data_IF_392670264626
#
_entry.id   IF_392670264626
#
_cell.length_a   1.000
_cell.length_b   1.000
_cell.length_c   1.000
_cell.angle_alpha   90.00
_cell.angle_beta   90.00
_cell.angle_gamma   90.00
#
_symmetry.space_group_name_H-M   'P 1'
#
loop_
_entity.id
_entity.type
_entity.pdbx_description
1 polymer ?
#
# COMPACT_ATOMS: atom_id res chain seq x y z
N UNK A 1 1.67 -10.13 -8.92
CA UNK A 1 2.56 -8.72 -7.71
C UNK A 1 3.83 -9.78 -6.96
N UNK A 2 4.20 -10.29 -7.41
CA UNK A 2 5.86 -10.80 -7.30
C UNK A 2 6.39 -9.78 -6.67
N UNK A 3 6.22 -8.33 -7.72
CA UNK A 3 7.02 -7.77 -7.24
C UNK A 3 6.95 -7.07 -5.90
N UNK A 4 5.74 -6.82 -5.65
CA UNK A 4 5.18 -6.55 -4.15
C UNK A 4 6.29 -7.43 -3.26
N UNK A 5 5.98 -8.32 -3.35
CA UNK A 5 6.40 -9.46 -1.95
C UNK A 5 8.19 -9.24 -2.21
N UNK A 6 8.70 -8.65 -3.06
CA UNK A 6 9.92 -8.53 -2.97
C UNK A 6 10.74 -7.28 -3.05
N UNK A 7 9.60 -5.99 -2.65
CA UNK A 7 9.85 -5.10 -2.78
C UNK A 7 10.42 -4.43 -1.71
N UNK A 8 10.92 -3.14 -1.44
CA UNK A 8 11.17 -2.45 -0.27
C UNK A 8 9.38 -2.13 0.32
N UNK A 9 8.77 -2.51 1.00
CA UNK A 9 7.72 -1.84 1.26
C UNK A 9 7.00 -2.02 2.83
N UNK A 10 6.15 -0.92 3.17
CA UNK A 10 5.26 -0.93 4.64
C UNK A 10 3.98 -1.73 4.28
N UNK A 11 3.56 -2.19 5.91
CA UNK A 11 2.23 -2.67 5.52
C UNK A 11 1.68 -1.67 6.89
N UNK A 12 0.35 -1.99 6.34
CA UNK A 12 -0.82 -1.11 7.28
C UNK A 12 -1.31 0.43 7.49
N UNK A 13 -2.06 0.72 7.62
CA UNK A 13 -2.78 2.33 7.68
C UNK A 13 -1.68 2.71 8.17
N UNK A 14 -0.97 2.90 8.83
CA UNK A 14 -0.39 3.88 9.81
C UNK A 14 0.85 4.43 9.08
N UNK A 15 1.59 2.83 8.69
CA UNK A 15 2.67 2.99 7.83
C UNK A 15 2.38 3.62 6.66
N UNK A 16 1.40 2.98 5.95
CA UNK A 16 1.34 3.43 4.35
C UNK A 16 0.99 5.00 4.72
N UNK A 17 -0.14 5.52 4.94
CA UNK A 17 -0.20 7.03 5.68
C UNK A 17 1.04 7.85 5.76
N UNK A 18 1.75 6.85 6.53
CA UNK A 18 3.40 8.14 6.76
C UNK A 18 4.30 8.01 5.37
N UNK A 19 4.57 6.65 4.58
CA UNK A 19 5.10 6.85 3.50
C UNK A 19 4.78 7.92 2.53
N UNK A 20 3.43 7.74 2.51
CA UNK A 20 2.34 9.15 1.40
C UNK A 20 2.93 10.29 1.72
N UNK A 21 2.74 10.43 2.93
CA UNK A 21 2.71 11.95 3.80
C UNK A 21 4.15 12.39 3.63
N UNK A 22 5.21 11.42 3.52
CA UNK A 22 6.52 11.81 3.32
C UNK A 22 6.85 11.56 2.30
N UNK A 23 6.34 11.46 0.69
CA UNK A 23 6.73 11.39 -0.18
C UNK A 23 7.51 10.05 -0.48
N UNK A 24 7.17 9.01 0.09
CA UNK A 24 8.22 7.55 -0.48
C UNK A 24 7.21 7.19 -0.79
N UNK A 25 5.88 6.55 -0.93
CA UNK A 25 5.23 6.08 -1.61
C UNK A 25 5.51 5.81 -2.89
N UNK A 26 5.65 4.94 -4.03
CA UNK A 26 5.74 4.82 -4.84
C UNK A 26 4.22 4.03 -5.84
N UNK A 27 3.78 3.08 -4.91
CA UNK A 27 2.32 2.59 -4.91
C UNK A 27 1.72 2.10 -3.99
N UNK A 28 0.70 1.99 -3.70
CA UNK A 28 -0.04 2.20 -2.79
C UNK A 28 -1.38 0.29 -3.30
N UNK A 29 -1.39 -0.72 -2.70
CA UNK A 29 -2.09 -1.93 -2.52
C UNK A 29 -2.95 -1.55 -1.84
N UNK A 30 -4.42 -2.02 -2.05
CA UNK A 30 -5.33 -1.87 -1.26
C UNK A 30 -6.37 -2.58 -1.14
N UNK A 31 -6.49 -3.58 -0.47
CA UNK A 31 -7.78 -4.51 -0.60
C UNK A 31 -8.79 -3.47 0.04
N UNK A 32 -9.90 -4.19 -1.42
CA UNK A 32 -11.51 -4.09 -1.20
C UNK A 32 -12.54 -4.25 -0.32
N UNK A 33 -11.47 -5.39 0.66
CA UNK A 33 -12.64 -5.64 1.62
C UNK A 33 -12.43 -4.84 3.18
N UNK A 34 -11.50 -3.55 2.79
CA UNK A 34 -11.32 -2.99 3.68
C UNK A 34 -12.72 -1.47 4.27
N UNK A 35 -12.59 -1.53 5.44
CA UNK A 35 -14.04 -0.31 5.61
C UNK A 35 -14.04 0.54 4.39
N UNK A 36 -15.06 0.88 4.13
CA UNK A 36 -15.32 1.97 3.13
C UNK A 36 -14.81 3.42 2.95
N UNK A 37 -15.07 3.77 4.48
CA UNK A 37 -14.35 5.49 4.72
C UNK A 37 -12.79 5.04 5.13
N UNK A 38 -11.89 4.21 5.31
CA UNK A 38 -10.64 4.03 5.32
C UNK A 38 -10.11 4.12 4.00
N UNK A 39 -10.85 2.85 3.50
CA UNK A 39 -10.46 3.15 1.60
C UNK A 39 -10.60 4.30 0.72
N UNK A 40 -11.64 5.07 0.91
CA UNK A 40 -11.96 6.29 0.54
C UNK A 40 -10.97 7.57 1.51
N UNK A 41 -10.49 7.45 2.40
CA UNK A 41 -9.35 8.19 2.55
C UNK A 41 -7.90 8.25 2.53
N UNK A 42 -8.01 6.77 2.13
CA UNK A 42 -6.27 6.54 1.86
C UNK A 42 -6.64 6.91 -0.15
N UNK A 43 -8.03 6.80 -0.70
CA UNK A 43 -7.90 7.17 -2.59
C UNK A 43 -7.80 8.63 -2.09
N UNK A 44 -8.21 8.97 -1.56
CA UNK A 44 -8.15 10.58 -1.67
C UNK A 44 -6.70 11.18 -1.63
N UNK A 45 -6.15 10.28 -0.19
CA UNK A 45 -4.72 11.16 -0.08
C UNK A 45 -3.80 10.55 -1.20
N UNK A 46 -4.28 9.65 -1.47
CA UNK A 46 -2.88 9.43 -2.72
C UNK A 46 -3.37 10.12 -4.25
N UNK A 47 -4.56 10.04 -4.10
CA UNK A 47 -5.37 11.12 -5.30
C UNK A 47 -4.25 12.21 -5.25
N UNK A 48 -4.45 13.27 -4.13
CA UNK A 48 -3.86 14.38 -3.77
C UNK A 48 -2.38 14.34 -3.77
N UNK A 49 -1.93 13.29 -3.78
CA UNK A 49 0.07 13.49 -3.79
C UNK A 49 0.33 12.33 -5.01
N UNK A 50 -0.81 12.36 -5.95
CA UNK A 50 -0.15 11.80 -7.15
C UNK A 50 0.58 10.23 -6.74
N UNK A 51 0.14 9.67 -5.87
CA UNK A 51 0.49 8.48 -5.78
C UNK A 51 -0.57 6.83 -6.57
N UNK A 52 0.37 6.52 -6.97
CA UNK A 52 -0.56 5.25 -7.98
C UNK A 52 -1.17 4.29 -6.95
N UNK A 53 -2.55 4.10 -7.03
CA UNK A 53 -3.27 2.65 -6.36
C UNK A 53 -3.77 1.21 -7.22
N UNK A 54 -3.41 0.53 -6.37
CA UNK A 54 -3.78 -1.01 -7.02
C UNK A 54 -4.78 -1.47 -6.16
N UNK A 55 -5.87 -1.98 -6.63
CA UNK A 55 -7.08 -2.24 -5.77
C UNK A 55 -6.51 -3.95 -5.92
N UNK A 56 -6.78 -4.64 -4.51
CA UNK A 56 -6.80 -5.96 -4.32
C UNK A 56 -7.98 -6.67 -3.45
N UNK A 57 -8.56 -7.87 -4.41
CA UNK A 57 -9.76 -8.42 -3.85
C UNK A 57 -10.44 -8.06 -2.25
N UNK A 58 -8.85 -8.74 -1.56
CA UNK A 58 -9.67 -8.69 -0.07
C UNK A 58 -7.75 -8.82 0.69
N UNK A 59 -8.27 -8.46 1.85
CA UNK A 59 -6.96 -8.26 2.32
C UNK A 59 -5.94 -9.85 2.65
N UNK A 60 -6.68 -10.46 2.41
CA UNK A 60 -6.03 -12.27 2.59
C UNK A 60 -5.07 -12.53 1.64
N UNK A 61 -5.34 -12.20 0.16
CA UNK A 61 -4.44 -12.11 -1.04
C UNK A 61 -3.52 -11.02 -0.42
N UNK A 62 -3.89 -9.88 -0.28
CA UNK A 62 -2.83 -8.90 -0.17
C UNK A 62 -1.98 -9.28 0.78
N UNK A 63 -2.56 -9.86 1.91
CA UNK A 63 -1.25 -10.34 2.81
C UNK A 63 -0.29 -11.65 2.14
N UNK A 64 -0.98 -12.11 1.48
CA UNK A 64 -0.27 -13.54 0.90
C UNK A 64 0.56 -13.04 -0.36
N UNK A 65 0.64 -11.68 -0.72
CA UNK A 65 1.30 -10.87 -2.35
C UNK A 65 2.56 -10.19 -1.23
N UNK A 66 2.16 -9.85 -0.01
CA UNK A 66 3.39 -9.11 0.54
C UNK A 66 4.11 -10.21 1.01
N UNK A 67 3.86 -11.27 1.09
CA UNK A 67 4.57 -12.42 1.99
C UNK A 67 4.90 -12.71 3.22
N UNK A 68 3.28 -12.06 4.23
CA UNK A 68 3.31 -12.54 5.41
C UNK A 68 2.37 -12.87 5.41
N UNK A 69 2.38 -13.84 6.81
CA UNK A 69 1.28 -14.54 7.30
C UNK A 69 -0.38 -14.36 7.71
N UNK A 70 -0.53 -12.86 7.96
CA UNK A 70 -1.30 -12.04 8.65
C UNK A 70 -2.06 -11.51 6.80
N UNK A 71 -3.27 -10.85 7.48
CA UNK A 71 -4.28 -10.83 6.66
C UNK A 71 -3.22 -8.55 6.05
N UNK A 72 -3.56 -8.00 5.06
CA UNK A 72 -2.82 -6.92 5.15
C UNK A 72 -3.86 -5.89 4.60
N UNK A 73 -4.36 -4.91 5.30
CA UNK A 73 -5.15 -3.96 4.91
C UNK A 73 -4.77 -3.11 3.57
N UNK A 74 -3.68 -2.73 3.68
CA UNK A 74 -2.92 -1.74 2.15
C UNK A 74 -1.54 -1.87 2.86
N UNK A 75 -0.89 -1.93 1.71
CA UNK A 75 0.70 -2.04 1.79
C UNK A 75 1.12 -1.08 0.79
N UNK A 76 1.94 -0.38 1.50
CA UNK A 76 2.72 0.42 0.10
C UNK A 76 4.20 -0.15 -0.32
N UNK A 77 4.49 0.07 -1.47
CA UNK A 77 5.99 0.11 -2.26
C UNK A 77 6.55 1.47 -1.80
N UNK A 78 7.76 1.04 -1.53
CA UNK A 78 8.54 2.47 -1.26
C UNK A 78 9.54 3.17 -2.29
N UNK A 79 9.65 4.27 -2.36
CA UNK A 79 10.57 4.83 -3.17
C UNK A 79 11.85 3.93 -3.54
N UNK A 80 12.59 3.98 -4.18
CA UNK A 80 14.11 3.78 -4.38
C UNK A 80 15.11 4.85 -4.05
N UNK A 81 14.84 5.00 -2.82
CA UNK A 81 16.11 6.49 -2.20
C UNK A 81 17.69 6.23 -2.53
N UNK A 82 17.65 5.05 -3.07
CA UNK A 82 19.25 4.31 -3.00
C UNK A 82 20.00 5.09 -4.42
N UNK A 83 19.35 4.94 -4.97
CA UNK A 83 19.52 5.43 -6.77
C UNK A 83 20.97 6.57 -6.77
N UNK A 84 20.98 6.95 -5.62
CA UNK A 84 21.87 8.60 -5.61
C UNK A 84 23.25 8.10 -5.98
#
# INVERSE_FOLDING_TARGET
>A
MEELKNARKVVGLNQTVRAIEEGQAKMVYLAEDVEPKILQRLEQLCKERGVSVTKVADMKQLGKACGIDVKAAMACVLADSDNI
#
